data_IF_921571233943
#
_entry.id   IF_921571233943
#
_cell.length_a   1.000
_cell.length_b   1.000
_cell.length_c   1.000
_cell.angle_alpha   90.00
_cell.angle_beta   90.00
_cell.angle_gamma   90.00
#
_symmetry.space_group_name_H-M   'P 1'
#
loop_
_entity.id
_entity.type
_entity.pdbx_description
1 polymer ?
#
# COMPACT_ATOMS: atom_id res chain seq x y z
N UNK A 1 11.51 -4.80 26.08
CA UNK A 1 10.79 -4.96 24.93
C UNK A 1 9.39 -4.15 25.23
N UNK A 2 8.52 -2.98 24.88
CA UNK A 2 7.93 -2.13 24.94
C UNK A 2 6.23 -2.68 24.40
N UNK A 3 5.28 -2.11 25.42
CA UNK A 3 3.76 -2.40 25.13
C UNK A 3 3.79 -2.11 23.76
N UNK A 4 4.00 -0.67 23.13
CA UNK A 4 4.19 -0.34 21.81
C UNK A 4 4.49 -1.55 20.52
N UNK A 5 5.93 -1.33 21.12
CA UNK A 5 6.70 -3.07 19.84
C UNK A 5 5.75 -4.02 19.79
N UNK A 6 5.06 -4.58 20.90
CA UNK A 6 4.42 -5.80 20.97
C UNK A 6 3.51 -5.25 20.27
N UNK A 7 2.67 -4.99 20.17
CA UNK A 7 1.41 -4.60 19.75
C UNK A 7 1.42 -3.86 18.00
N UNK A 8 2.76 -3.71 17.42
CA UNK A 8 3.09 -3.22 16.37
C UNK A 8 3.78 -4.54 15.70
N UNK A 9 4.68 -5.18 16.23
CA UNK A 9 4.85 -6.45 16.02
C UNK A 9 3.58 -7.94 15.68
N UNK A 10 2.69 -7.64 16.71
CA UNK A 10 1.37 -8.76 16.40
C UNK A 10 0.28 -8.16 14.93
N UNK A 11 0.52 -7.04 15.25
CA UNK A 11 -0.53 -6.18 13.91
C UNK A 11 0.55 -6.46 12.55
N UNK A 12 2.14 -6.57 12.30
CA UNK A 12 2.58 -6.97 11.12
C UNK A 12 2.14 -8.05 11.18
N UNK A 13 2.28 -9.18 12.14
CA UNK A 13 2.17 -10.69 11.69
C UNK A 13 0.88 -10.79 11.49
N UNK A 14 -0.36 -10.58 11.76
CA UNK A 14 -1.73 -10.29 11.54
C UNK A 14 -1.57 -9.80 9.75
N UNK A 15 -1.30 -9.17 9.81
CA UNK A 15 -1.28 -8.62 8.16
C UNK A 15 -0.33 -9.26 7.18
N UNK A 16 0.49 -10.05 7.17
CA UNK A 16 1.24 -10.80 6.55
C UNK A 16 0.30 -12.00 6.40
N UNK A 17 -0.37 -12.96 7.59
CA UNK A 17 -1.14 -13.96 7.62
C UNK A 17 -2.22 -14.20 6.97
N UNK A 18 -2.35 -12.86 7.21
CA UNK A 18 -4.44 -12.34 6.69
C UNK A 18 -4.47 -12.01 4.73
N UNK A 19 -3.62 -11.28 4.26
CA UNK A 19 -3.54 -10.76 3.49
C UNK A 19 -3.53 -11.15 2.46
N UNK A 20 -4.76 -10.19 1.51
CA UNK A 20 -5.68 -10.87 0.67
C UNK A 20 -4.32 -11.17 -0.57
N UNK A 21 -4.46 -12.22 -1.32
CA UNK A 21 -3.76 -12.80 -2.52
C UNK A 21 -3.62 -11.74 -3.61
N UNK A 22 -2.22 -11.02 -3.75
CA UNK A 22 -2.26 -10.29 -4.67
C UNK A 22 -2.62 -10.66 -6.36
N UNK A 23 -2.66 -10.14 -7.32
CA UNK A 23 -3.04 -10.22 -8.81
C UNK A 23 -1.60 -10.33 -9.30
N UNK A 24 -1.22 -11.51 -10.11
CA UNK A 24 -0.31 -11.35 -11.08
C UNK A 24 -0.54 -10.34 -12.10
N UNK A 25 0.50 -9.07 -12.23
CA UNK A 25 0.85 -8.30 -13.13
C UNK A 25 0.35 -8.21 -14.95
N UNK A 26 -0.30 -8.06 -15.12
CA UNK A 26 -0.99 -7.77 -16.81
C UNK A 26 -0.17 -6.54 -17.79
N UNK A 27 0.80 -6.73 -17.69
CA UNK A 27 1.46 -5.45 -18.49
C UNK A 27 1.51 -5.01 -20.28
N UNK A 28 0.02 -5.41 -20.09
CA UNK A 28 -0.92 -5.60 -21.52
C UNK A 28 -1.94 -4.10 -21.08
N UNK A 29 -2.01 -4.02 -19.62
CA UNK A 29 -3.14 -3.26 -19.26
C UNK A 29 -2.64 -2.32 -18.56
N UNK A 30 -3.46 -0.63 -18.47
CA UNK A 30 -2.80 0.01 -17.36
C UNK A 30 -2.87 -0.19 -16.07
N UNK A 31 -2.06 0.41 -15.07
CA UNK A 31 -2.09 0.32 -13.56
C UNK A 31 -2.58 1.66 -12.88
N UNK A 32 -3.22 1.31 -11.74
CA UNK A 32 -3.92 1.96 -11.28
C UNK A 32 -3.16 2.59 -9.88
N UNK A 33 -2.49 3.86 -9.41
CA UNK A 33 -1.53 3.31 -8.04
C UNK A 33 -2.68 4.52 -7.12
N UNK A 34 -2.94 3.58 -6.09
CA UNK A 34 -3.75 4.23 -5.11
C UNK A 34 -2.56 4.60 -3.86
N UNK A 35 -2.79 5.62 -3.39
CA UNK A 35 -1.29 6.42 -2.63
C UNK A 35 -1.87 7.27 -0.73
N UNK A 36 -1.52 7.07 -0.28
CA UNK A 36 -2.16 7.36 0.95
C UNK A 36 -0.62 8.35 1.69
N UNK A 37 -0.64 9.34 2.26
CA UNK A 37 0.30 10.22 2.56
C UNK A 37 -0.23 10.69 4.44
N UNK A 38 0.96 10.43 4.99
CA UNK A 38 0.88 11.13 5.94
C UNK A 38 2.51 12.12 5.93
N UNK A 39 2.44 13.13 7.72
CA UNK A 39 3.81 13.37 8.06
C UNK A 39 4.96 12.32 8.38
N UNK A 40 4.59 11.00 8.18
CA UNK A 40 5.77 10.33 8.62
C UNK A 40 5.94 9.20 7.63
N UNK A 41 5.37 8.96 6.37
CA UNK A 41 5.26 7.89 5.42
C UNK A 41 4.12 8.41 4.35
N UNK A 42 4.38 7.40 2.92
CA UNK A 42 3.37 7.07 2.39
C UNK A 42 3.23 5.75 2.17
N UNK A 43 2.13 5.32 2.22
CA UNK A 43 1.34 3.84 2.03
C UNK A 43 0.24 4.06 0.57
N UNK A 44 1.23 2.90 -0.40
CA UNK A 44 0.80 2.91 -1.93
C UNK A 44 0.14 1.54 -1.66
N UNK A 45 -0.69 1.09 -2.50
CA UNK A 45 -1.28 -0.19 -3.34
C UNK A 45 -1.52 -0.13 -5.05
N UNK A 46 -0.31 -0.40 -5.46
CA UNK A 46 -0.59 -0.35 -7.08
C UNK A 46 -1.47 -1.88 -7.53
N UNK A 47 -2.48 -1.41 -8.29
CA UNK A 47 -3.61 -1.92 -8.58
C UNK A 47 -3.66 -2.34 -10.17
N UNK A 48 -4.56 -3.04 -10.49
CA UNK A 48 -5.42 -3.38 -12.10
C UNK A 48 -6.49 -3.98 -12.24
N UNK A 49 -7.15 -3.39 -13.03
CA UNK A 49 -9.03 -3.85 -13.60
C UNK A 49 -8.77 -5.15 -14.56
N UNK A 50 -8.52 -6.09 -13.60
CA UNK A 50 -8.36 -7.26 -14.79
C UNK A 50 -10.04 -8.07 -14.40
N UNK A 51 -10.25 -8.87 -15.71
CA UNK A 51 -11.21 -9.89 -15.99
C UNK A 51 -10.81 -10.92 -15.27
N UNK A 52 -11.66 -11.13 -14.19
CA UNK A 52 -11.51 -12.61 -12.93
C UNK A 52 -12.62 -13.33 -13.35
N UNK A 53 -13.16 -14.88 -13.38
CA UNK A 53 -14.63 -15.33 -13.40
C UNK A 53 -15.83 -14.36 -14.19
N UNK A 54 -15.20 -13.83 -15.74
CA UNK A 54 -15.82 -13.11 -16.06
C UNK A 54 -16.42 -11.73 -15.61
N UNK A 55 -15.66 -11.01 -14.68
CA UNK A 55 -16.40 -9.88 -13.66
C UNK A 55 -14.59 -9.19 -14.22
N UNK A 56 -15.19 -7.60 -14.34
CA UNK A 56 -14.45 -6.92 -13.73
C UNK A 56 -13.98 -6.34 -12.56
N UNK A 57 -12.59 -6.87 -11.82
CA UNK A 57 -12.12 -6.85 -10.70
C UNK A 57 -11.03 -6.09 -10.42
N UNK A 58 -10.86 -4.91 -9.71
CA UNK A 58 -10.01 -4.52 -9.43
C UNK A 58 -9.31 -4.53 -8.04
N UNK A 59 -8.19 -5.36 -8.44
CA UNK A 59 -7.28 -6.14 -7.35
C UNK A 59 -6.03 -5.35 -7.46
N UNK A 60 -5.67 -4.85 -5.92
CA UNK A 60 -3.91 -4.95 -5.46
C UNK A 60 -2.73 -6.08 -6.75
N UNK A 61 -2.08 -5.90 -6.87
CA UNK A 61 -0.94 -6.00 -7.86
C UNK A 61 0.38 -6.33 -6.95
N UNK A 62 0.73 -5.04 -6.41
CA UNK A 62 1.97 -5.33 -5.10
C UNK A 62 1.44 -3.69 -3.66
N UNK A 63 2.06 -4.01 -2.81
CA UNK A 63 1.87 -3.15 -2.16
C UNK A 63 3.06 -2.33 -2.09
N UNK A 64 3.29 -0.95 -1.53
CA UNK A 64 4.09 -0.37 -1.36
C UNK A 64 4.17 0.42 -0.22
N UNK A 65 5.27 0.78 0.17
CA UNK A 65 5.43 2.05 1.67
C UNK A 65 6.94 2.32 1.55
N UNK A 66 6.88 3.64 2.16
CA UNK A 66 8.47 4.32 2.35
C UNK A 66 8.32 5.72 3.37
N UNK A 67 9.20 5.49 4.36
CA UNK A 67 9.09 6.86 4.93
C UNK A 67 9.42 7.78 4.31
N UNK A 68 9.29 8.91 4.66
CA UNK A 68 9.46 10.24 4.54
C UNK A 68 10.44 10.66 5.14
N UNK A 69 11.91 11.61 4.02
CA UNK A 69 13.17 11.43 4.52
C UNK A 69 12.51 12.89 5.36
N UNK A 70 13.82 13.23 6.18
CA UNK A 70 14.10 14.07 7.07
C UNK A 70 13.73 15.83 5.98
N UNK A 71 14.44 15.69 4.69
CA UNK A 71 14.20 16.84 4.04
C UNK A 71 12.54 16.99 3.37
N UNK A 72 12.06 15.75 2.96
CA UNK A 72 10.56 15.83 2.42
C UNK A 72 9.68 16.37 3.62
N UNK A 73 9.76 15.81 5.05
CA UNK A 73 9.22 16.26 6.19
C UNK A 73 9.03 17.65 6.37
N UNK A 74 9.84 18.51 5.35
CA UNK A 74 9.74 20.09 5.37
C UNK A 74 8.70 20.30 4.47
N UNK A 75 8.37 19.93 3.58
CA UNK A 75 7.23 20.25 2.54
C UNK A 75 5.49 20.39 3.38
N UNK A 76 4.83 21.49 2.83
CA UNK A 76 3.82 21.56 3.26
C UNK A 76 3.14 20.43 3.05
N UNK A 77 2.25 20.03 3.83
CA UNK A 77 1.62 19.20 3.26
C UNK A 77 0.20 20.10 1.93
N UNK A 78 0.22 19.49 0.40
CA UNK A 78 -0.19 20.15 -0.55
C UNK A 78 -1.18 21.46 0.27
N UNK A 79 -0.39 22.82 0.00
CA UNK A 79 -0.99 23.98 0.03
C UNK A 79 -2.46 23.86 -1.58
N UNK A 80 -3.41 22.62 -1.17
CA UNK A 80 -4.44 22.89 -2.27
C UNK A 80 -5.45 24.21 -1.85
#
# INVERSE_FOLDING_TARGET
MTQERIEAYEKIRKALTEAPLPLMPDWTIPFKLYIYACGYGFGEALHQVQIIDDKPTDGPVCYLSRQIKPTEARYGASQM
#
